data_IF_887769363440
#
_entry.id   IF_887769363440
#
_cell.length_a   1.000
_cell.length_b   1.000
_cell.length_c   1.000
_cell.angle_alpha   90.00
_cell.angle_beta   90.00
_cell.angle_gamma   90.00
#
_symmetry.space_group_name_H-M   'P 1'
#
loop_
_entity.id
_entity.type
_entity.pdbx_description
1 polymer ?
#
# COMPACT_ATOMS: atom_id res chain seq x y z
N UNK A 1 -7.31 23.19 18.39
CA UNK A 1 -7.35 23.67 17.48
C UNK A 1 -8.41 22.38 16.95
N UNK A 2 -9.23 22.90 15.68
CA UNK A 2 -10.46 22.34 15.16
C UNK A 2 -9.35 21.09 14.26
N UNK A 3 -9.11 19.80 14.89
CA UNK A 3 -9.02 19.05 13.70
C UNK A 3 -9.61 18.39 12.84
N UNK A 4 -8.89 19.17 11.48
CA UNK A 4 -9.84 19.11 9.79
C UNK A 4 -10.26 17.55 10.06
N UNK A 5 -11.43 17.88 9.71
CA UNK A 5 -12.58 16.70 9.38
C UNK A 5 -11.77 16.06 8.15
N UNK A 6 -11.19 16.25 7.41
CA UNK A 6 -11.23 15.83 5.99
C UNK A 6 -10.24 14.49 6.19
N UNK A 7 -10.58 14.06 5.42
CA UNK A 7 -9.58 12.65 5.25
C UNK A 7 -8.19 12.50 4.22
N UNK A 8 -7.32 12.15 4.51
CA UNK A 8 -6.23 11.76 4.26
C UNK A 8 -5.91 11.07 2.82
N UNK A 9 -5.02 11.62 1.92
CA UNK A 9 -4.93 10.29 1.43
C UNK A 9 -2.91 10.16 0.95
N UNK A 10 -3.06 8.62 0.80
CA UNK A 10 -1.50 8.15 0.84
C UNK A 10 -1.87 8.20 -0.82
N UNK A 11 -0.74 8.68 -1.42
CA UNK A 11 -0.88 7.97 -2.88
C UNK A 11 -0.04 6.70 -3.16
N UNK A 12 -0.35 5.45 -4.00
CA UNK A 12 0.52 4.56 -3.85
C UNK A 12 1.19 4.67 -5.49
N UNK A 13 0.77 5.44 -6.51
CA UNK A 13 1.40 4.69 -7.54
C UNK A 13 2.64 5.32 -7.63
N UNK A 14 3.49 5.52 -7.04
CA UNK A 14 4.85 4.97 -7.24
C UNK A 14 5.85 3.95 -6.96
N UNK A 15 4.63 3.07 -5.94
CA UNK A 15 5.03 1.81 -5.00
C UNK A 15 4.41 1.16 -5.68
N UNK A 16 3.05 0.88 -5.11
CA UNK A 16 2.29 -0.20 -4.79
C UNK A 16 1.48 -0.07 -6.75
N UNK A 17 0.51 0.70 -7.37
CA UNK A 17 0.58 1.24 -8.79
C UNK A 17 1.39 0.54 -9.74
N UNK A 18 2.68 0.91 -9.84
CA UNK A 18 3.30 0.30 -10.74
C UNK A 18 3.91 -0.86 -10.44
N UNK A 19 3.58 -1.57 -9.09
CA UNK A 19 4.36 -3.06 -8.56
C UNK A 19 2.77 -3.67 -8.87
N UNK A 20 1.56 -3.47 -8.71
CA UNK A 20 0.55 -4.32 -8.66
C UNK A 20 0.30 -4.04 -10.71
N UNK A 21 0.40 -3.14 -11.24
CA UNK A 21 -0.10 -2.86 -12.62
C UNK A 21 1.25 -3.31 -13.89
N UNK A 22 2.30 -2.92 -13.15
CA UNK A 22 3.60 -3.02 -14.18
C UNK A 22 5.17 -3.73 -13.46
N UNK A 23 4.64 -4.42 -12.54
CA UNK A 23 5.34 -5.84 -11.72
C UNK A 23 7.04 -4.61 -11.57
N UNK A 24 6.48 -3.48 -11.40
CA UNK A 24 7.39 -2.84 -10.88
C UNK A 24 8.38 -2.38 -11.77
N UNK A 25 8.50 -2.33 -13.27
CA UNK A 25 9.12 -1.83 -14.32
C UNK A 25 9.51 -0.94 -14.84
N UNK A 26 8.81 0.05 -13.94
CA UNK A 26 8.94 1.55 -14.34
C UNK A 26 10.64 1.84 -13.88
N UNK A 27 11.54 2.53 -14.70
CA UNK A 27 12.73 3.16 -13.68
C UNK A 27 12.52 4.73 -13.79
N UNK A 28 13.23 4.84 -12.72
CA UNK A 28 13.65 6.38 -11.87
C UNK A 28 13.44 7.20 -13.18
N UNK A 29 14.13 7.71 -14.38
CA UNK A 29 14.19 8.39 -15.28
C UNK A 29 12.61 8.62 -15.62
N UNK A 30 12.07 8.19 -15.96
CA UNK A 30 10.44 8.15 -16.53
C UNK A 30 9.38 8.36 -15.51
N UNK A 31 10.03 8.81 -14.03
CA UNK A 31 9.30 9.04 -12.99
C UNK A 31 9.52 10.36 -12.53
N UNK A 32 10.97 10.91 -12.53
CA UNK A 32 11.24 12.26 -12.64
C UNK A 32 10.30 13.29 -13.14
N UNK A 33 10.24 13.49 -14.30
CA UNK A 33 9.26 14.41 -14.50
C UNK A 33 7.98 14.94 -13.84
N UNK A 34 7.07 13.91 -13.47
CA UNK A 34 6.10 13.99 -12.99
C UNK A 34 6.06 14.66 -11.78
N UNK A 35 6.97 14.03 -10.81
CA UNK A 35 7.67 14.42 -9.15
C UNK A 35 6.86 16.13 -8.83
N UNK A 36 7.40 16.32 -9.27
CA UNK A 36 7.38 18.19 -8.68
C UNK A 36 5.38 18.56 -9.14
N UNK A 37 4.68 17.87 -10.17
CA UNK A 37 3.30 17.98 -10.06
C UNK A 37 2.58 17.09 -8.95
N UNK A 38 3.26 16.12 -8.97
CA UNK A 38 2.84 15.00 -7.97
C UNK A 38 2.79 15.41 -6.48
N UNK A 39 3.76 16.22 -5.83
CA UNK A 39 4.23 17.27 -5.05
C UNK A 39 3.15 18.28 -4.47
N UNK A 40 2.72 18.97 -5.74
CA UNK A 40 1.42 19.74 -5.22
C UNK A 40 0.14 19.63 -5.20
N UNK A 41 -0.34 18.25 -4.81
CA UNK A 41 -1.84 17.45 -5.08
C UNK A 41 -2.53 18.15 -3.78
N UNK A 42 -1.62 17.41 -2.51
CA UNK A 42 -1.82 18.21 -1.33
C UNK A 42 -2.22 16.23 -0.51
N UNK A 43 -1.31 15.57 -1.18
CA UNK A 43 -1.54 14.58 -0.41
C UNK A 43 -0.61 14.26 1.09
N UNK A 44 -1.70 13.23 2.22
CA UNK A 44 -1.02 13.22 3.13
C UNK A 44 0.55 12.55 3.22
N UNK A 45 0.90 11.46 2.50
CA UNK A 45 1.92 10.85 2.05
C UNK A 45 1.82 10.27 0.52
N UNK A 46 3.46 10.11 0.30
CA UNK A 46 3.54 9.14 -0.77
C UNK A 46 3.76 7.98 -0.48
N UNK A 47 3.17 6.75 -1.22
CA UNK A 47 4.31 5.76 -1.21
C UNK A 47 5.29 5.52 -2.29
N UNK A 48 6.59 5.36 -2.00
CA UNK A 48 8.00 5.49 -3.10
C UNK A 48 8.43 4.37 -3.13
N UNK A 49 8.35 3.26 -1.99
CA UNK A 49 9.43 2.52 -1.45
C UNK A 49 8.85 1.01 -1.21
N UNK A 50 9.35 0.22 -1.11
CA UNK A 50 9.03 -1.43 -0.58
C UNK A 50 9.88 -2.35 -0.86
N UNK A 51 9.95 -3.46 -0.46
CA UNK A 51 10.46 -4.63 -0.97
C UNK A 51 10.93 -5.00 -2.29
N UNK A 52 9.68 -5.04 -3.21
CA UNK A 52 9.35 -5.45 -4.30
C UNK A 52 10.60 -4.09 -5.45
N UNK A 53 10.16 -3.22 -4.69
CA UNK A 53 10.76 -1.84 -5.81
C UNK A 53 12.56 -1.93 -5.49
N UNK A 54 13.21 -2.03 -4.35
CA UNK A 54 14.07 -2.39 -4.01
C UNK A 54 14.90 -3.37 -4.65
N UNK A 55 13.90 -4.78 -5.06
CA UNK A 55 14.44 -5.86 -5.29
C UNK A 55 14.66 -5.60 -6.89
N UNK A 56 13.51 -4.83 -7.85
CA UNK A 56 13.65 -4.51 -9.31
C UNK A 56 14.78 -3.58 -9.73
N UNK A 57 15.21 -2.56 -8.75
CA UNK A 57 15.67 -1.52 -8.86
C UNK A 57 17.29 -2.83 -9.37
N UNK A 58 17.32 -3.32 -8.04
CA UNK A 58 18.96 -4.21 -8.58
C UNK A 58 18.75 -5.62 -9.91
N UNK A 59 17.87 -5.97 -9.95
CA UNK A 59 17.57 -7.09 -11.18
C UNK A 59 17.04 -6.81 -11.99
N UNK A 60 16.06 -5.47 -12.59
CA UNK A 60 15.73 -5.62 -13.62
C UNK A 60 16.08 -4.19 -14.04
N UNK A 61 16.21 -2.76 -12.99
CA UNK A 61 16.20 -1.62 -13.94
C UNK A 61 17.81 -1.16 -13.72
N UNK A 62 19.12 -1.92 -13.05
CA UNK A 62 20.41 -1.38 -13.06
C UNK A 62 20.31 -0.29 -12.23
N UNK A 63 19.44 0.34 -11.57
CA UNK A 63 19.20 1.23 -10.54
C UNK A 63 19.82 0.90 -9.04
N UNK A 64 20.41 2.48 -8.63
CA UNK A 64 20.56 2.06 -7.10
C UNK A 64 18.97 2.37 -6.44
N UNK A 65 18.70 1.68 -5.64
CA UNK A 65 17.51 1.60 -5.14
C UNK A 65 17.45 3.02 -4.12
N UNK A 66 18.55 3.65 -3.55
CA UNK A 66 18.67 4.83 -2.60
C UNK A 66 18.76 6.01 -3.46
N UNK A 67 19.12 6.12 -4.42
CA UNK A 67 19.58 7.24 -4.92
C UNK A 67 17.86 7.56 -5.55
N UNK A 68 16.91 6.48 -6.02
CA UNK A 68 15.45 6.53 -6.11
C UNK A 68 15.44 7.28 -4.54
N UNK A 69 15.27 7.24 -3.83
CA UNK A 69 14.76 7.88 -2.55
C UNK A 69 15.60 9.24 -2.66
N UNK A 70 16.77 10.14 -2.74
CA UNK A 70 17.22 10.72 -2.54
C UNK A 70 16.55 12.02 -3.77
N UNK A 71 16.43 11.25 -5.39
CA UNK A 71 15.76 11.90 -5.87
C UNK A 71 14.20 12.19 -5.64
N UNK A 72 13.55 11.39 -5.20
CA UNK A 72 12.38 11.67 -4.58
C UNK A 72 11.88 12.83 -3.80
N UNK A 73 12.92 13.06 -2.57
CA UNK A 73 12.97 13.66 -1.68
C UNK A 73 13.25 15.09 -2.05
N UNK A 74 14.40 15.55 -2.88
CA UNK A 74 14.68 16.12 -3.60
C UNK A 74 13.39 17.01 -4.51
N UNK A 75 12.52 16.43 -5.12
CA UNK A 75 11.82 16.80 -5.90
C UNK A 75 10.13 16.96 -5.20
N UNK A 76 9.84 16.01 -4.52
CA UNK A 76 8.95 16.25 -3.82
C UNK A 76 9.06 16.58 -2.07
N UNK A 77 9.50 18.04 -1.71
CA UNK A 77 9.94 18.05 -0.41
C UNK A 77 8.34 18.53 0.41
N UNK A 78 7.20 18.89 0.43
CA UNK A 78 5.88 18.75 0.92
C UNK A 78 5.17 17.55 1.06
N UNK A 79 5.32 16.32 0.10
CA UNK A 79 4.58 15.19 0.39
C UNK A 79 5.68 14.22 1.11
N UNK A 80 5.16 13.82 2.02
CA UNK A 80 6.17 12.86 3.20
C UNK A 80 6.34 11.25 2.36
N UNK A 81 7.60 10.99 2.33
CA UNK A 81 8.03 9.68 1.52
C UNK A 81 7.38 8.61 2.41
N UNK A 82 6.53 7.49 2.40
CA UNK A 82 6.66 6.11 2.94
C UNK A 82 7.24 5.43 2.18
N UNK A 83 7.09 4.19 3.08
CA UNK A 83 7.57 2.81 2.79
C UNK A 83 7.16 1.63 3.19
N UNK A 84 6.74 0.43 2.39
CA UNK A 84 6.68 -0.71 3.19
C UNK A 84 7.75 -1.51 3.18
N UNK A 85 7.72 -2.00 4.97
CA UNK A 85 8.70 -2.96 5.38
C UNK A 85 7.91 -4.41 5.92
N UNK A 86 8.45 -5.17 5.92
CA UNK A 86 8.06 -6.43 6.75
C UNK A 86 8.56 -6.91 7.18
N UNK A 87 8.16 -6.15 8.44
CA UNK A 87 8.71 -6.30 10.08
C UNK A 87 10.22 -6.73 9.93
N UNK A 88 10.85 -7.46 10.57
CA UNK A 88 12.32 -7.83 10.77
C UNK A 88 12.83 -8.34 9.37
N UNK A 89 11.83 -8.77 8.49
CA UNK A 89 12.63 -9.07 6.98
C UNK A 89 12.76 -7.82 6.52
N UNK A 90 12.56 -6.49 6.63
CA UNK A 90 12.76 -5.48 5.59
C UNK A 90 12.37 -5.55 4.35
N UNK A 91 13.09 -5.48 3.42
CA UNK A 91 12.74 -5.88 2.11
C UNK A 91 13.04 -6.55 1.80
N UNK A 92 13.68 -7.53 2.30
CA UNK A 92 13.99 -9.05 2.12
C UNK A 92 13.21 -10.04 2.50
N UNK A 93 13.53 -11.60 2.68
CA UNK A 93 12.40 -12.88 3.22
C UNK A 93 13.31 -13.69 3.62
N UNK A 94 14.08 -13.15 5.05
CA UNK A 94 14.51 -13.82 6.11
C UNK A 94 14.61 -12.79 7.30
N UNK A 95 14.20 -13.32 8.25
CA UNK A 95 14.89 -12.26 9.60
C UNK A 95 16.14 -11.78 9.33
N UNK A 96 16.26 -10.54 9.54
CA UNK A 96 17.82 -10.00 9.55
C UNK A 96 18.05 -9.83 11.47
N UNK A 97 19.30 -9.82 11.55
CA UNK A 97 19.59 -8.98 13.13
C UNK A 97 18.81 -7.64 13.32
N UNK A 98 19.14 -7.95 14.76
CA UNK A 98 18.32 -6.26 15.39
C UNK A 98 19.31 -5.02 14.65
N UNK A 99 20.61 -5.70 14.39
CA UNK A 99 21.63 -4.31 13.95
C UNK A 99 21.69 -4.03 12.55
N UNK A 100 21.48 -4.62 11.87
CA UNK A 100 21.24 -4.60 10.18
C UNK A 100 19.52 -4.11 10.32
N UNK A 101 18.74 -4.39 11.19
CA UNK A 101 17.50 -3.86 10.92
C UNK A 101 17.61 -2.14 11.22
N UNK A 102 18.44 -1.94 12.37
CA UNK A 102 17.95 -0.51 12.77
C UNK A 102 19.30 0.38 11.93
N UNK A 103 20.10 -0.24 11.46
CA UNK A 103 21.16 0.46 10.17
C UNK A 103 20.21 0.80 8.53
N UNK A 104 19.45 -0.41 8.49
CA UNK A 104 18.90 -0.09 7.36
C UNK A 104 17.50 0.54 7.61
N UNK A 105 16.84 1.02 8.58
CA UNK A 105 15.89 2.33 9.20
C UNK A 105 16.78 3.10 9.01
N UNK A 106 17.67 3.59 9.94
CA UNK A 106 18.44 4.57 9.67
C UNK A 106 18.96 4.93 8.54
N UNK A 107 19.26 4.08 7.92
CA UNK A 107 19.95 4.67 6.26
C UNK A 107 18.25 4.75 4.89
N UNK A 108 17.56 4.78 5.31
CA UNK A 108 15.91 4.78 5.24
C UNK A 108 15.74 6.26 5.24
N UNK A 109 15.32 6.50 6.62
CA UNK A 109 15.72 7.70 6.98
C UNK A 109 15.90 9.11 6.52
N UNK A 110 17.49 8.53 6.29
CA UNK A 110 18.97 9.51 5.74
C UNK A 110 18.42 9.71 4.44
N UNK A 111 18.06 8.90 3.87
CA UNK A 111 17.49 9.00 2.26
C UNK A 111 15.95 9.72 1.99
N UNK A 112 15.15 10.16 2.97
CA UNK A 112 14.18 10.91 2.65
C UNK A 112 12.98 9.83 2.91
N UNK A 113 13.09 8.58 3.68
CA UNK A 113 11.85 8.09 4.58
C UNK A 113 11.40 8.51 5.35
N UNK A 114 9.97 9.26 5.59
CA UNK A 114 9.54 9.80 6.65
C UNK A 114 8.21 8.62 7.65
N UNK A 115 8.03 8.51 6.83
CA UNK A 115 6.70 6.81 7.15
C UNK A 115 7.33 5.28 7.02
N UNK A 116 7.06 4.95 8.27
CA UNK A 116 7.68 3.40 7.99
C UNK A 116 6.22 2.53 8.00
N UNK A 117 5.39 2.06 6.97
CA UNK A 117 4.24 1.02 7.14
C UNK A 117 4.93 -0.40 7.43
N UNK A 118 5.31 -0.74 8.79
CA UNK A 118 5.41 -2.15 8.69
C UNK A 118 4.07 -3.12 9.09
N UNK A 119 4.92 -4.51 8.40
CA UNK A 119 3.22 -5.21 8.40
C UNK A 119 3.99 -7.02 8.57
N UNK A 120 2.93 -7.87 8.81
CA UNK A 120 3.28 -9.16 8.42
C UNK A 120 2.27 -10.01 7.70
N UNK A 121 2.23 -10.36 7.63
CA UNK A 121 1.73 -11.48 6.16
C UNK A 121 0.42 -12.06 7.34
N UNK A 122 1.13 -13.27 8.08
CA UNK A 122 0.27 -13.58 8.46
C UNK A 122 -0.04 -12.45 10.39
N UNK A 123 0.42 -11.38 10.51
CA UNK A 123 -0.52 -10.73 11.56
C UNK A 123 0.82 -11.48 12.71
N UNK A 124 1.82 -12.25 12.42
CA UNK A 124 2.92 -11.96 13.55
C UNK A 124 3.56 -11.10 14.35
N UNK A 125 2.93 -10.20 15.31
CA UNK A 125 3.09 -9.46 16.01
C UNK A 125 4.85 -8.82 16.81
N UNK A 126 5.49 -10.06 16.90
CA UNK A 126 6.50 -10.29 17.20
C UNK A 126 7.15 -9.43 16.45
N UNK A 127 6.97 -9.92 14.73
CA UNK A 127 7.84 -9.66 14.23
C UNK A 127 7.83 -7.91 13.73
N UNK A 128 6.44 -7.49 13.95
CA UNK A 128 6.58 -5.76 13.84
C UNK A 128 7.34 -5.30 14.99
N UNK A 129 6.85 -5.75 15.88
CA UNK A 129 7.10 -4.69 17.28
C UNK A 129 8.46 -4.22 17.17
N UNK A 130 9.50 -5.13 17.04
CA UNK A 130 10.93 -4.29 16.91
C UNK A 130 11.08 -3.30 16.16
N UNK A 131 10.56 -3.52 14.78
CA UNK A 131 10.65 -2.66 13.97
C UNK A 131 9.86 -1.29 13.88
N UNK A 132 8.79 -1.36 15.06
CA UNK A 132 7.88 0.05 15.32
C UNK A 132 8.74 0.93 16.51
N UNK A 133 9.06 -0.24 17.51
CA UNK A 133 10.17 0.73 17.89
C UNK A 133 11.49 0.96 18.01
N UNK A 134 12.10 1.12 17.08
CA UNK A 134 13.02 0.90 16.29
C UNK A 134 13.09 2.12 15.34
N UNK A 135 11.58 2.20 14.66
CA UNK A 135 11.62 3.67 13.97
C UNK A 135 11.02 4.46 14.69
N UNK A 136 10.21 4.34 16.05
CA UNK A 136 10.62 5.60 16.92
C UNK A 136 11.50 6.05 17.51
N UNK A 137 12.32 5.23 17.79
CA UNK A 137 13.94 5.46 18.51
C UNK A 137 14.32 6.37 17.39
N UNK A 138 14.32 6.36 15.71
CA UNK A 138 15.04 7.37 14.68
C UNK A 138 14.07 8.87 14.49
N UNK A 139 13.17 8.51 15.75
CA UNK A 139 12.32 9.60 15.22
C UNK A 139 11.38 10.17 13.97
N UNK A 140 10.90 8.83 13.74
CA UNK A 140 10.31 8.70 11.95
C UNK A 140 8.72 8.00 12.78
N UNK A 141 7.70 8.03 11.88
CA UNK A 141 6.09 7.63 11.54
C UNK A 141 6.73 6.64 11.81
N UNK A 142 6.37 5.63 12.93
CA UNK A 142 5.80 4.14 12.78
C UNK A 142 4.17 3.83 12.74
N UNK A 143 3.93 3.07 11.51
CA UNK A 143 2.74 2.90 11.23
C UNK A 143 2.90 1.08 11.65
N UNK A 144 2.02 0.60 12.63
CA UNK A 144 2.06 -0.73 12.49
C UNK A 144 0.55 -0.90 11.18
N UNK A 145 0.49 -2.06 11.03
CA UNK A 145 -0.23 -2.48 9.97
C UNK A 145 -1.27 -4.53 10.30
N UNK A 146 -2.52 -4.20 10.33
CA UNK A 146 -3.38 -5.65 10.66
C UNK A 146 -3.53 -5.98 9.14
N UNK A 147 -2.90 -7.05 8.67
CA UNK A 147 -2.96 -7.39 7.32
C UNK A 147 -4.23 -8.24 7.43
N UNK A 148 -5.45 -7.43 6.96
CA UNK A 148 -6.72 -8.17 6.95
C UNK A 148 -6.69 -9.52 5.97
N UNK A 149 -7.42 -10.51 6.69
CA UNK A 149 -7.99 -11.64 5.69
C UNK A 149 -9.21 -12.14 6.50
N UNK A 150 -9.78 -13.52 5.92
CA UNK A 150 -10.89 -13.90 6.62
C UNK A 150 -10.81 -15.42 6.53
N UNK A 151 -10.65 -15.76 7.88
CA UNK A 151 -10.85 -17.12 8.37
C UNK A 151 -11.50 -17.43 9.41
N UNK A 152 -11.92 -18.65 9.76
CA UNK A 152 -12.07 -19.46 11.11
C UNK A 152 -11.57 -18.78 12.39
N UNK A 153 -10.41 -18.27 12.32
CA UNK A 153 -9.95 -17.72 13.84
C UNK A 153 -9.77 -16.07 13.37
N UNK A 154 -10.24 -15.54 12.96
CA UNK A 154 -10.14 -13.96 12.56
C UNK A 154 -11.40 -13.34 12.50
N UNK A 155 -11.94 -12.76 13.67
CA UNK A 155 -12.94 -11.90 14.15
C UNK A 155 -12.63 -10.98 14.54
N UNK A 156 -13.46 -9.87 14.85
CA UNK A 156 -13.69 -8.43 15.70
C UNK A 156 -12.77 -8.07 16.93
N UNK A 157 -12.59 -9.35 17.79
CA UNK A 157 -11.76 -9.50 19.13
C UNK A 157 -10.54 -9.78 18.64
N UNK A 158 -9.95 -10.43 17.61
CA UNK A 158 -8.77 -10.71 16.89
C UNK A 158 -8.24 -8.93 16.45
N UNK A 159 -8.80 -8.23 15.52
CA UNK A 159 -8.37 -7.42 15.36
C UNK A 159 -8.31 -6.08 15.95
N UNK A 160 -9.62 -5.75 17.05
CA UNK A 160 -9.31 -4.92 18.13
C UNK A 160 -8.01 -5.65 18.52
N UNK A 161 -7.36 -6.89 19.46
CA UNK A 161 -6.44 -6.80 20.39
C UNK A 161 -5.23 -6.71 19.17
N UNK A 162 -5.64 -7.32 18.23
CA UNK A 162 -3.93 -7.00 17.09
C UNK A 162 -3.68 -5.63 17.19
N UNK A 163 -4.75 -4.62 16.83
CA UNK A 163 -4.48 -3.16 16.78
C UNK A 163 -4.01 -2.17 18.22
N UNK A 164 -4.37 -3.16 19.51
CA UNK A 164 -4.41 -2.65 20.78
C UNK A 164 -2.94 -2.74 20.86
N UNK A 165 -2.21 -3.71 20.42
CA UNK A 165 -0.83 -4.13 20.73
C UNK A 165 -0.09 -3.31 19.86
N UNK A 166 -0.34 -2.92 18.81
CA UNK A 166 0.33 -2.11 17.69
C UNK A 166 0.52 -0.71 18.35
N UNK A 167 -0.82 0.10 19.01
CA UNK A 167 -0.67 0.99 20.25
C UNK A 167 0.34 1.26 20.99
N UNK A 168 0.20 0.29 21.74
CA UNK A 168 0.72 -0.39 23.32
C UNK A 168 2.19 -0.17 22.75
N UNK A 169 2.95 -0.37 21.70
CA UNK A 169 4.18 -0.71 21.35
C UNK A 169 4.72 0.88 20.48
N UNK A 170 3.84 1.26 20.48
CA UNK A 170 4.03 2.74 20.28
C UNK A 170 3.98 3.27 18.97
N UNK A 171 3.49 2.81 18.23
CA UNK A 171 3.18 3.09 17.18
C UNK A 171 2.09 4.51 16.83
N UNK A 172 2.47 5.61 15.57
CA UNK A 172 1.53 6.86 15.31
C UNK A 172 0.56 6.59 14.80
N UNK A 173 -0.02 5.33 13.89
CA UNK A 173 -1.12 5.00 13.39
C UNK A 173 -1.07 3.60 13.03
N UNK A 174 -2.35 3.12 12.94
CA UNK A 174 -2.63 2.30 11.94
C UNK A 174 -2.86 2.06 11.15
N UNK A 175 -2.44 0.76 10.41
CA UNK A 175 -3.11 0.82 8.84
C UNK A 175 -3.65 -0.62 8.76
N UNK A 176 -5.13 -0.83 8.29
CA UNK A 176 -5.53 -1.90 7.61
C UNK A 176 -5.23 -2.11 6.49
N UNK A 177 -4.90 -3.44 5.86
CA UNK A 177 -3.88 -3.65 5.11
C UNK A 177 -4.97 -4.83 4.47
N UNK A 178 -5.95 -4.95 3.48
CA UNK A 178 -6.37 -5.63 2.41
C UNK A 178 -6.17 -5.89 1.35
N UNK A 179 -4.84 -6.48 1.25
CA UNK A 179 -4.12 -7.32 0.36
C UNK A 179 -5.06 -8.08 -0.92
N UNK A 180 -6.32 -8.24 -0.46
CA UNK A 180 -6.57 -9.44 -1.40
C UNK A 180 -8.40 -8.61 -2.20
N UNK A 181 -8.30 -8.06 -1.82
CA UNK A 181 -9.74 -7.05 -1.78
C UNK A 181 -10.98 -7.74 -0.93
N UNK A 182 -10.36 -8.54 0.06
CA UNK A 182 -11.43 -9.06 1.10
C UNK A 182 -12.60 -8.79 2.36
N UNK A 183 -12.28 -7.00 2.24
CA UNK A 183 -12.79 -6.35 3.05
C UNK A 183 -13.82 -6.12 2.74
N UNK A 184 -15.30 -6.09 2.83
CA UNK A 184 -16.33 -6.02 2.50
C UNK A 184 -16.94 -4.61 3.15
N UNK A 185 -17.54 -4.41 2.45
CA UNK A 185 -17.92 -2.67 2.68
C UNK A 185 -18.30 -2.52 4.26
N UNK A 186 -19.49 -3.52 4.42
CA UNK A 186 -20.45 -2.74 6.10
C UNK A 186 -19.22 -3.64 6.74
N UNK A 187 -18.56 -4.59 6.49
CA UNK A 187 -17.74 -5.11 7.80
C UNK A 187 -16.57 -4.13 8.04
N UNK A 188 -15.81 -3.41 6.66
CA UNK A 188 -14.94 -2.27 7.02
C UNK A 188 -16.03 -1.11 7.76
N UNK A 189 -16.99 -0.59 7.41
CA UNK A 189 -17.67 0.17 9.03
C UNK A 189 -17.71 -0.31 9.80
N UNK A 190 -17.91 -1.10 9.92
CA UNK A 190 -17.67 -2.39 11.23
C UNK A 190 -16.33 -1.66 12.20
N UNK A 191 -15.10 -2.44 11.60
CA UNK A 191 -14.31 -2.73 12.34
C UNK A 191 -13.46 -1.26 12.49
N UNK A 192 -13.59 -0.19 11.38
CA UNK A 192 -12.86 0.77 11.55
C UNK A 192 -14.22 1.56 12.75
N UNK A 193 -15.04 1.61 12.76
CA UNK A 193 -15.63 2.07 14.02
C UNK A 193 -15.29 1.40 15.16
N UNK A 194 -15.25 0.59 15.24
CA UNK A 194 -14.40 -0.53 16.48
C UNK A 194 -12.93 0.29 16.89
N UNK A 195 -12.49 -0.19 16.23
CA UNK A 195 -11.08 0.26 16.34
C UNK A 195 -10.96 1.95 16.61
N UNK A 196 -12.13 2.98 15.99
CA UNK A 196 -11.90 4.24 16.30
C UNK A 196 -12.27 4.10 17.66
N UNK A 197 -13.16 3.59 18.18
CA UNK A 197 -13.71 3.56 19.97
C UNK A 197 -12.63 3.00 20.76
N UNK A 198 -11.68 2.00 20.25
CA UNK A 198 -11.00 1.40 21.08
C UNK A 198 -9.33 1.97 21.06
N UNK A 199 -9.08 2.60 20.16
CA UNK A 199 -7.70 3.27 19.85
C UNK A 199 -7.67 4.74 19.74
N UNK A 200 -6.66 5.72 20.28
CA UNK A 200 -6.24 6.47 20.35
C UNK A 200 -5.75 7.54 19.09
N UNK A 201 -5.03 6.36 18.07
CA UNK A 201 -3.97 6.74 17.47
C UNK A 201 -4.81 6.40 15.70
N UNK A 202 -4.35 7.72 14.84
CA UNK A 202 -5.25 7.38 13.22
C UNK A 202 -5.25 6.31 12.89
N UNK A 203 -6.20 6.20 12.03
CA UNK A 203 -6.35 4.55 11.21
C UNK A 203 -6.63 4.99 9.86
N UNK A 204 -5.42 4.01 9.00
CA UNK A 204 -5.19 4.07 7.66
C UNK A 204 -5.67 2.98 6.94
N UNK A 205 -6.58 3.49 5.88
CA UNK A 205 -7.28 1.91 5.02
C UNK A 205 -6.21 1.78 3.72
N UNK A 206 -5.76 0.72 3.39
CA UNK A 206 -5.03 -0.16 2.20
C UNK A 206 -6.39 -1.32 1.73
N UNK A 207 -6.67 -1.13 0.40
CA UNK A 207 -7.85 -1.92 -0.33
C UNK A 207 -7.45 -1.99 -1.63
N UNK A 208 -7.45 -3.50 -1.78
CA UNK A 208 -7.01 -3.95 -3.66
C UNK A 208 -8.37 -4.01 -4.05
N UNK A 209 -8.20 -3.47 -5.29
CA UNK A 209 -9.35 -3.03 -6.48
C UNK A 209 -10.10 -4.62 -6.90
N UNK A 210 -8.86 -5.88 -6.43
CA UNK A 210 -9.38 -6.60 -7.34
C UNK A 210 -10.62 -7.25 -7.50
N UNK A 211 -11.45 -7.41 -6.22
CA UNK A 211 -12.91 -7.81 -6.08
C UNK A 211 -13.33 -6.93 -6.64
N UNK A 212 -13.40 -5.67 -6.71
CA UNK A 212 -14.46 -4.30 -7.49
C UNK A 212 -15.07 -3.49 -6.14
N UNK A 213 -14.54 -4.24 -5.21
CA UNK A 213 -15.49 -3.27 -3.62
C UNK A 213 -14.71 -2.72 -3.03
N UNK A 214 -13.68 -1.88 -3.96
CA UNK A 214 -12.22 -1.00 -2.80
C UNK A 214 -12.83 0.48 -2.90
N UNK A 215 -13.85 0.75 -3.77
CA UNK A 215 -14.44 2.19 -3.91
C UNK A 215 -15.51 2.40 -2.36
N UNK A 216 -15.97 0.99 -2.16
CA UNK A 216 -18.06 0.95 -1.58
C UNK A 216 -16.65 1.02 0.04
N UNK A 217 -15.76 -0.39 -0.45
CA UNK A 217 -14.93 -0.12 1.23
C UNK A 217 -14.38 0.98 1.53
N UNK A 218 -13.43 2.13 1.09
CA UNK A 218 -13.25 2.83 1.44
C UNK A 218 -14.68 4.10 1.71
N UNK A 219 -15.38 4.33 0.93
CA UNK A 219 -16.47 4.95 1.19
C UNK A 219 -17.13 4.31 2.36
N UNK A 220 -16.98 3.43 3.10
CA UNK A 220 -17.76 2.77 4.20
C UNK A 220 -16.75 3.08 5.28
N UNK A 221 -15.41 2.93 5.22
CA UNK A 221 -14.80 3.30 6.22
C UNK A 221 -14.37 4.95 6.30
N UNK A 222 -14.56 5.71 5.15
CA UNK A 222 -14.97 7.46 5.93
C UNK A 222 -16.06 7.41 6.50
N UNK A 223 -17.16 7.01 6.25
CA UNK A 223 -18.47 7.29 6.86
C UNK A 223 -18.01 6.55 8.32
N UNK A 224 -17.47 5.57 8.82
CA UNK A 224 -16.99 5.17 9.73
C UNK A 224 -15.90 5.60 11.15
N UNK A 225 -15.00 7.13 10.07
CA UNK A 225 -14.63 7.72 10.84
C UNK A 225 -12.80 7.71 10.50
N UNK A 226 -12.47 6.87 9.42
CA UNK A 226 -11.27 6.58 9.26
C UNK A 226 -10.56 7.65 8.94
N UNK A 227 -9.02 7.93 9.04
CA UNK A 227 -8.16 9.26 8.98
C UNK A 227 -7.57 9.49 7.59
N UNK A 228 -7.22 7.98 7.13
CA UNK A 228 -6.50 8.11 6.05
C UNK A 228 -6.93 6.90 4.98
N UNK A 229 -7.07 7.22 3.86
CA UNK A 229 -6.66 5.83 2.44
C UNK A 229 -6.23 5.82 1.51
N UNK A 230 -5.16 4.57 1.26
CA UNK A 230 -4.70 4.27 -0.09
C UNK A 230 -5.39 4.83 -1.10
N UNK A 231 -4.88 5.49 -2.06
CA UNK A 231 -5.07 5.19 -3.96
C UNK A 231 -4.60 5.35 -4.58
N UNK A 232 -4.83 4.87 -5.90
CA UNK A 232 -3.51 5.25 -6.71
C UNK A 232 -4.33 6.25 -7.90
N UNK A 233 -3.71 6.81 -8.67
CA UNK A 233 -3.96 7.68 -10.06
C UNK A 233 -4.59 6.81 -10.95
N UNK A 234 -5.77 7.35 -11.69
CA UNK A 234 -6.71 6.20 -12.45
C UNK A 234 -6.27 5.82 -13.43
N UNK A 235 -4.65 6.15 -14.04
CA UNK A 235 -4.48 5.72 -14.83
C UNK A 235 -3.47 4.42 -15.05
N UNK A 236 -3.25 4.20 -13.75
CA UNK A 236 -2.46 3.19 -12.69
C UNK A 236 -3.22 2.64 -11.69
N UNK A 237 -4.56 2.64 -11.53
CA UNK A 237 -5.73 2.04 -10.60
C UNK A 237 -6.17 0.64 -11.13
N UNK A 238 -7.24 0.62 -10.07
CA UNK A 238 -8.30 -0.71 -10.64
C UNK A 238 -7.52 -2.19 -10.13
N UNK A 239 -8.16 -3.01 -10.76
CA UNK A 239 -7.97 -4.32 -11.08
C UNK A 239 -7.16 -5.11 -10.38
N UNK A 240 -5.46 -4.93 -10.56
CA UNK A 240 -5.11 -5.72 -9.48
C UNK A 240 -4.68 -4.45 -8.09
N UNK A 241 -4.54 -3.06 -8.76
CA UNK A 241 -4.12 -1.99 -7.83
C UNK A 241 -5.04 -1.80 -6.78
N UNK A 242 -5.28 -0.40 -6.89
CA UNK A 242 -6.37 0.23 -5.52
C UNK A 242 -7.31 0.94 -6.24
N UNK A 243 -8.51 1.65 -5.16
CA UNK A 243 -9.69 3.06 -5.95
C UNK A 243 -8.16 3.84 -6.79
N UNK A 244 -9.17 4.83 -8.30
CA UNK A 244 -8.77 5.65 -8.35
C UNK A 244 -8.40 6.95 -7.23
N UNK A 245 -7.54 7.54 -7.49
CA UNK A 245 -7.79 8.74 -6.46
C UNK A 245 -8.88 9.91 -7.19
N UNK A 246 -8.60 10.20 -7.96
CA UNK A 246 -9.62 10.92 -8.77
C UNK A 246 -11.51 11.13 -8.63
N UNK A 247 -11.34 9.41 -8.62
CA UNK A 247 -12.53 8.92 -8.22
C UNK A 247 -13.43 9.62 -6.85
N UNK A 248 -12.21 8.90 -5.49
CA UNK A 248 -12.34 9.07 -4.57
C UNK A 248 -12.76 10.79 -3.67
N UNK A 249 -12.03 11.36 -3.90
CA UNK A 249 -11.79 12.63 -4.22
C UNK A 249 -13.50 13.13 -4.98
N UNK A 250 -13.57 13.04 -5.72
CA UNK A 250 -15.18 12.82 -6.27
C UNK A 250 -16.07 12.87 -5.75
N UNK A 251 -16.05 11.55 -4.78
CA UNK A 251 -17.80 11.50 -4.24
C UNK A 251 -17.86 12.15 -3.21
N UNK A 252 -16.22 12.49 -2.49
CA UNK A 252 -16.40 13.39 -1.24
C UNK A 252 -16.14 14.81 -1.34
N UNK A 253 -16.47 15.44 -2.80
CA UNK A 253 -16.68 16.93 -2.97
C UNK A 253 -17.72 17.19 -2.29
N UNK A 254 -17.21 18.63 -1.59
CA UNK A 254 -18.58 18.89 -0.69
C UNK A 254 -19.02 18.36 0.52
N UNK A 255 -18.34 16.66 1.17
CA UNK A 255 -18.85 16.30 1.96
C UNK A 255 -18.40 16.52 3.67
N UNK A 256 -18.88 16.15 4.53
CA UNK A 256 -18.22 16.96 5.71
C UNK A 256 -17.33 16.00 5.73
N UNK A 257 -16.78 14.86 5.48
CA UNK A 257 -15.62 14.45 5.69
C UNK A 257 -14.70 14.58 4.24
N UNK A 258 -14.55 16.24 3.49
CA UNK A 258 -14.23 15.94 2.13
C UNK A 258 -12.43 15.92 2.24
N UNK A 259 -12.56 15.00 1.04
CA UNK A 259 -10.88 14.83 0.36
C UNK A 259 -10.42 15.76 -0.69
N UNK A 260 -9.28 16.83 -0.14
CA UNK A 260 -9.59 17.74 -0.69
C UNK A 260 -8.17 17.82 -1.30
N UNK A 261 -7.74 17.90 -2.63
CA UNK A 261 -7.09 17.34 -3.75
C UNK A 261 -6.94 18.76 -4.89
N UNK A 262 -5.66 18.71 -5.23
CA UNK A 262 -5.82 19.26 -6.83
C UNK A 262 -5.53 18.66 -7.90
N UNK A 263 -6.92 18.81 -8.08
CA UNK A 263 -8.11 17.86 -9.28
C UNK A 263 -7.19 18.29 -10.77
N UNK A 264 -6.64 19.34 -11.10
CA UNK A 264 -5.96 19.68 -12.23
C UNK A 264 -4.10 19.15 -12.34
N UNK A 265 -3.64 18.93 -11.11
CA UNK A 265 -2.54 18.58 -11.04
C UNK A 265 -2.59 17.10 -11.02
N UNK A 266 -3.89 16.32 -10.49
CA UNK A 266 -4.30 15.46 -10.48
C UNK A 266 -4.64 14.81 -11.98
N UNK A 267 -5.39 15.55 -12.99
CA UNK A 267 -5.48 15.50 -14.45
C UNK A 267 -3.99 15.05 -14.80
N UNK A 268 -3.48 16.15 -15.07
CA UNK A 268 -1.90 16.13 -15.78
C UNK A 268 -1.07 15.26 -15.19
N UNK A 269 -0.97 14.70 -13.70
CA UNK A 269 -0.50 13.31 -13.53
C UNK A 269 -1.43 11.84 -13.85
N UNK A 270 -2.49 11.91 -14.59
CA UNK A 270 -3.09 11.15 -15.21
C UNK A 270 -2.91 10.83 -15.89
N UNK A 271 -3.02 11.76 -17.09
CA UNK A 271 -2.53 11.77 -18.57
C UNK A 271 -1.27 11.12 -18.85
N UNK A 272 -0.15 11.72 -17.55
CA UNK A 272 1.03 11.14 -17.92
C UNK A 272 1.54 9.84 -17.76
N UNK A 273 0.68 9.15 -16.40
CA UNK A 273 0.89 7.96 -16.27
C UNK A 273 0.22 7.27 -17.38
N UNK A 274 -0.66 7.27 -17.76
CA UNK A 274 -1.35 7.08 -19.23
C UNK A 274 -0.20 6.73 -20.26
N UNK A 275 0.52 7.35 -20.56
CA UNK A 275 1.90 7.08 -21.21
C UNK A 275 2.86 5.99 -21.02
N UNK A 276 3.15 6.08 -19.40
CA UNK A 276 3.59 5.24 -18.81
C UNK A 276 3.16 3.96 -18.77
N UNK A 277 1.74 3.70 -18.43
CA UNK A 277 1.15 2.52 -18.62
C UNK A 277 1.26 1.91 -20.46
N UNK A 278 0.89 2.62 -21.16
CA UNK A 278 1.48 1.90 -22.37
C UNK A 278 2.34 1.94 -22.83
N UNK A 279 3.71 2.44 -22.93
CA UNK A 279 5.01 2.09 -22.55
C UNK A 279 5.70 1.01 -22.08
N UNK A 280 4.79 0.61 -21.03
CA UNK A 280 5.22 -0.49 -20.26
C UNK A 280 4.53 -1.78 -20.53
N UNK A 281 3.03 -1.58 -21.06
CA UNK A 281 2.25 -2.58 -21.12
C UNK A 281 2.81 -3.47 -21.00
N UNK A 282 3.94 -4.34 -21.59
CA UNK A 282 4.44 -5.79 -21.83
C UNK A 282 4.57 -6.44 -20.49
N UNK A 283 4.81 -5.32 -19.24
CA UNK A 283 4.75 -5.78 -18.13
C UNK A 283 3.23 -6.27 -17.38
N UNK A 284 2.48 -5.27 -17.93
CA UNK A 284 1.06 -5.75 -17.52
C UNK A 284 0.01 -6.92 -16.98
N UNK A 285 -0.58 -6.92 -15.89
CA UNK A 285 -1.43 -8.35 -16.00
C UNK A 285 -2.27 -8.74 -16.94
N UNK A 286 -2.47 -10.06 -17.05
CA UNK A 286 -3.84 -10.14 -17.89
C UNK A 286 -5.22 -9.62 -17.70
N UNK A 287 -5.64 -9.48 -16.11
CA UNK A 287 -6.84 -9.19 -15.55
C UNK A 287 -7.34 -7.80 -16.40
N UNK A 288 -8.45 -7.75 -16.95
CA UNK A 288 -8.50 -6.11 -17.70
C UNK A 288 -10.64 -6.00 -17.07
N UNK A 289 -10.71 -6.66 -16.03
CA UNK A 289 -11.64 -6.24 -14.66
C UNK A 289 -11.61 -6.67 -13.07
N UNK A 290 -12.63 -7.15 -12.59
CA UNK A 290 -12.55 -7.71 -11.33
C UNK A 290 -12.42 -9.25 -11.59
N UNK A 291 -11.90 -9.57 -10.58
CA UNK A 291 -11.39 -11.19 -10.32
C UNK A 291 -12.60 -11.61 -8.80
N UNK A 292 -13.71 -11.89 -8.96
CA UNK A 292 -14.40 -12.51 -7.62
C UNK A 292 -13.99 -13.84 -7.20
N UNK A 293 -13.19 -14.34 -7.79
CA UNK A 293 -12.78 -15.80 -7.42
C UNK A 293 -11.50 -15.35 -6.20
N UNK A 294 -11.26 -13.94 -6.03
CA UNK A 294 -10.46 -13.95 -5.14
C UNK A 294 -11.15 -13.87 -3.76
N UNK A 295 -12.29 -13.85 -3.66
CA UNK A 295 -13.50 -13.94 -2.57
C UNK A 295 -13.36 -15.84 -1.84
N UNK A 296 -12.64 -16.44 -2.64
CA UNK A 296 -12.94 -18.19 -2.05
C UNK A 296 -10.93 -18.27 -1.93
N UNK A 297 -10.24 -17.91 -3.36
CA UNK A 297 -9.08 -18.04 -3.41
C UNK A 297 -7.96 -17.25 -2.30
N UNK A 298 -8.42 -15.65 -1.83
CA UNK A 298 -7.67 -14.93 -1.34
C UNK A 298 -6.31 -14.84 -1.82
N UNK A 299 -5.98 -14.67 -2.69
CA UNK A 299 -4.60 -14.05 -3.75
C UNK A 299 -4.14 -12.65 -3.57
N UNK A 300 -3.35 -12.44 -3.20
CA UNK A 300 -2.94 -10.96 -3.20
C UNK A 300 -2.94 -10.16 -4.59
N UNK A 301 -3.42 -9.88 -4.95
CA UNK A 301 -3.45 -8.88 -6.55
C UNK A 301 -2.14 -8.83 -6.70
N UNK A 302 -1.06 -8.26 -6.16
CA UNK A 302 0.03 -7.76 -6.68
C UNK A 302 0.88 -8.94 -6.44
N UNK A 303 0.47 -10.59 -5.80
CA UNK A 303 1.27 -11.74 -6.29
C UNK A 303 0.86 -12.39 -7.21
N UNK A 304 -0.21 -11.91 -7.86
CA UNK A 304 -0.45 -12.72 -9.41
C UNK A 304 -0.03 -12.31 -9.91
N UNK A 305 -0.13 -10.98 -10.32
CA UNK A 305 1.01 -10.64 -11.41
C UNK A 305 2.67 -10.52 -11.13
N UNK A 306 2.91 -10.53 -10.09
CA UNK A 306 3.89 -11.31 -10.07
C UNK A 306 4.60 -12.29 -10.54
N UNK A 307 3.74 -13.23 -9.73
CA UNK A 307 3.38 -14.71 -10.17
C UNK A 307 3.38 -15.53 -11.67
N UNK A 308 2.35 -14.74 -12.26
CA UNK A 308 2.09 -14.88 -14.09
C UNK A 308 3.14 -14.17 -14.60
N UNK A 309 3.99 -13.11 -14.25
CA UNK A 309 5.09 -12.42 -15.02
C UNK A 309 6.76 -13.44 -14.80
N UNK A 310 6.70 -14.10 -13.44
CA UNK A 310 7.46 -14.81 -13.04
C UNK A 310 7.40 -16.32 -13.85
N UNK A 311 6.41 -17.07 -13.97
CA UNK A 311 5.63 -17.93 -15.02
C UNK A 311 6.09 -17.80 -16.11
N UNK A 312 5.44 -16.16 -16.87
CA UNK A 312 5.94 -16.76 -18.39
C UNK A 312 7.38 -16.07 -18.95
N UNK A 313 8.36 -15.71 -17.74
CA UNK A 313 9.67 -15.53 -18.18
C UNK A 313 10.25 -17.00 -17.74
N UNK A 314 9.84 -18.09 -17.16
CA UNK A 314 10.51 -19.67 -17.13
C UNK A 314 9.57 -20.04 -18.27
N UNK A 315 8.29 -19.68 -18.63
CA UNK A 315 7.85 -20.64 -20.20
C UNK A 315 6.92 -21.66 -19.19
N UNK A 316 6.48 -21.35 -18.40
CA UNK A 316 5.51 -21.63 -17.56
C UNK A 316 3.85 -21.45 -17.33
N UNK A 317 3.26 -20.07 -18.48
CA UNK A 317 2.10 -19.81 -18.43
C UNK A 317 0.87 -20.72 -18.17
N UNK A 318 1.13 -22.06 -18.48
CA UNK A 318 0.34 -22.85 -18.63
C UNK A 318 -0.54 -23.58 -16.78
N UNK A 319 0.55 -23.27 -15.94
CA UNK A 319 0.70 -23.45 -14.73
C UNK A 319 0.00 -22.31 -13.70
N UNK A 320 -0.01 -21.33 -14.65
CA UNK A 320 -0.88 -20.14 -13.51
C UNK A 320 -2.02 -20.69 -12.77
N UNK A 321 -3.39 -21.41 -13.46
CA UNK A 321 -4.17 -21.97 -13.18
C UNK A 321 -4.31 -22.99 -12.27
N UNK A 322 -3.13 -24.13 -12.28
CA UNK A 322 -3.27 -25.11 -11.44
C UNK A 322 -2.75 -24.12 -10.04
N UNK A 323 -1.68 -23.36 -9.98
CA UNK A 323 -1.00 -22.37 -8.92
C UNK A 323 -2.18 -22.75 -8.03
N UNK A 324 -3.23 -21.45 -8.96
CA UNK A 324 -4.36 -20.80 -8.58
C UNK A 324 -5.37 -21.79 -7.48
N UNK A 325 -5.80 -22.90 -8.27
CA UNK A 325 -6.37 -24.04 -7.90
C UNK A 325 -5.93 -24.79 -6.45
N UNK A 326 -4.09 -24.73 -6.42
CA UNK A 326 -4.34 -25.55 -4.91
C UNK A 326 -4.19 -24.87 -4.01
N UNK A 327 -4.00 -22.91 -3.90
CA UNK A 327 -3.91 -22.25 -3.08
C UNK A 327 -5.09 -22.51 -1.77
N UNK A 328 -6.60 -22.69 -2.48
CA UNK A 328 -7.52 -22.94 -1.32
C UNK A 328 -7.12 -24.51 -0.27
N UNK A 329 -6.71 -25.26 -0.93
CA UNK A 329 -6.34 -26.53 -0.53
C UNK A 329 -4.88 -26.36 0.77
N UNK A 330 -4.21 -26.09 0.14
CA UNK A 330 -3.08 -25.72 1.35
C UNK A 330 -3.61 -24.50 2.74
N UNK A 331 -4.51 -23.75 2.04
CA UNK A 331 -4.83 -22.90 3.32
C UNK A 331 -5.74 -23.83 4.07
N UNK A 332 -6.50 -25.06 3.80
CA UNK A 332 -7.19 -25.64 4.96
C UNK A 332 -6.28 -26.67 5.87
#
# INVERSE_FOLDING_TARGET
MSSSNKVGITEVVLRDGIQSLLATRVPLRDLVPIIPVLDKIGYWSMETWGGATYDACIRYLNEDPWERLRTFEALMPNTPQQMLIRGQNLVGYKHYSKNVISSFLEKSSENGIEIFRTFDALNDFENIEFTIKEVKRIGKHAQGTIAYTTSPVHDMSTWLDLGKKIEDSGADSLAIKDMAGLLRPFDAFDLVSNLKQSLSIPIHMQTHATTGMSAATNMKAIEAGIDNIDTSISSLSMTYGHSATETMNAIFEGHEREIDLDMAALEESSDYFKDIREKYSEFEGDMKGVDTTMLVKQVPGGMISSLETQLKSNKQEDKIDLVKNEIPEVRK
#
